data_IF_504388352470
#
_entry.id   IF_504388352470
#
_cell.length_a   1.000
_cell.length_b   1.000
_cell.length_c   1.000
_cell.angle_alpha   90.00
_cell.angle_beta   90.00
_cell.angle_gamma   90.00
#
_symmetry.space_group_name_H-M   'P 1'
#
loop_
_entity.id
_entity.type
_entity.pdbx_description
1 polymer ?
#
# COMPACT_ATOMS: atom_id res chain seq x y z
N UNK A 1 16.85 -13.11 20.68
CA UNK A 1 15.89 -11.93 20.04
C UNK A 1 16.36 -12.20 18.39
N UNK A 2 17.17 -11.75 17.62
CA UNK A 2 17.86 -12.40 17.05
C UNK A 2 17.24 -13.29 15.80
N UNK A 3 17.37 -14.91 16.25
CA UNK A 3 16.49 -15.70 15.58
C UNK A 3 15.32 -16.10 15.45
N UNK A 4 14.36 -15.95 16.24
CA UNK A 4 13.01 -15.62 15.61
C UNK A 4 12.18 -14.99 14.95
N UNK A 5 12.54 -13.66 15.00
CA UNK A 5 12.53 -12.63 13.47
C UNK A 5 12.76 -13.43 12.48
N UNK A 6 13.78 -14.27 12.11
CA UNK A 6 14.11 -14.87 10.69
C UNK A 6 12.77 -15.61 10.56
N UNK A 7 12.62 -16.50 11.69
CA UNK A 7 11.76 -17.78 11.42
C UNK A 7 10.17 -16.58 10.60
N UNK A 8 9.38 -15.59 11.21
CA UNK A 8 8.50 -15.19 10.77
C UNK A 8 8.71 -14.66 9.32
N UNK A 9 10.24 -13.52 9.51
CA UNK A 9 10.64 -13.28 7.80
C UNK A 9 10.32 -14.46 7.13
N UNK A 10 11.09 -15.82 6.83
CA UNK A 10 10.65 -17.55 5.82
C UNK A 10 9.58 -17.59 5.75
N UNK A 11 8.73 -17.73 6.93
CA UNK A 11 7.26 -17.74 6.75
C UNK A 11 6.30 -16.42 5.60
N UNK A 12 6.30 -15.49 5.55
CA UNK A 12 6.36 -14.28 4.93
C UNK A 12 6.54 -14.55 3.39
N UNK A 13 7.93 -15.11 3.29
CA UNK A 13 8.45 -14.90 2.19
C UNK A 13 8.16 -15.99 1.46
N UNK A 14 7.63 -17.53 1.89
CA UNK A 14 7.19 -18.61 1.29
C UNK A 14 5.69 -18.62 0.74
N UNK A 15 4.89 -17.49 1.66
CA UNK A 15 3.74 -16.76 1.42
C UNK A 15 3.18 -15.76 0.53
N UNK A 16 4.36 -14.48 0.54
CA UNK A 16 4.06 -13.28 -0.21
C UNK A 16 5.43 -13.37 -0.68
N UNK A 17 5.39 -13.96 -2.55
CA UNK A 17 7.24 -13.64 -3.00
C UNK A 17 7.23 -11.94 -2.70
N UNK A 18 8.55 -11.84 -2.61
CA UNK A 18 9.45 -10.83 -2.84
C UNK A 18 9.19 -9.82 -3.95
N UNK A 19 8.87 -9.72 -4.92
CA UNK A 19 8.37 -9.24 -6.30
C UNK A 19 7.11 -8.52 -5.92
N UNK A 20 6.20 -9.19 -5.46
CA UNK A 20 4.70 -8.80 -4.68
C UNK A 20 4.75 -7.69 -3.58
N UNK A 21 5.47 -8.03 -2.79
CA UNK A 21 5.83 -7.16 -1.41
C UNK A 21 6.20 -5.91 -1.88
N UNK A 22 7.58 -5.82 -2.87
CA UNK A 22 8.01 -4.57 -3.66
C UNK A 22 6.67 -4.11 -4.60
N UNK A 23 5.86 -4.37 -5.75
CA UNK A 23 4.48 -4.07 -6.19
C UNK A 23 3.76 -3.67 -5.31
N UNK A 24 3.40 -3.95 -4.11
CA UNK A 24 2.17 -3.85 -2.53
C UNK A 24 2.69 -2.40 -2.01
N UNK A 25 4.06 -2.46 -2.20
CA UNK A 25 5.04 -1.64 -1.65
C UNK A 25 4.72 0.02 -2.64
N UNK A 26 5.09 0.00 -3.21
CA UNK A 26 4.98 0.81 -4.73
C UNK A 26 3.74 1.51 -5.06
N UNK A 27 2.59 0.35 -5.13
CA UNK A 27 1.21 0.88 -5.50
C UNK A 27 0.54 1.79 -3.90
N UNK A 28 0.98 1.55 -2.95
CA UNK A 28 0.83 1.72 -1.89
C UNK A 28 1.25 2.78 -1.33
N UNK A 29 2.11 3.26 -1.96
CA UNK A 29 3.19 4.66 -1.56
C UNK A 29 2.62 5.55 -2.55
N UNK A 30 2.67 5.40 -3.66
CA UNK A 30 1.63 6.38 -4.94
C UNK A 30 0.32 6.80 -4.59
N UNK A 31 -0.49 5.33 -3.97
CA UNK A 31 -2.15 5.87 -3.45
C UNK A 31 -1.67 7.42 -2.27
N UNK A 32 -0.81 6.57 -1.33
CA UNK A 32 -0.60 7.48 -0.35
C UNK A 32 -0.08 8.49 -0.42
N UNK A 33 0.84 8.94 -1.21
CA UNK A 33 1.39 9.71 -1.96
C UNK A 33 0.07 10.76 -2.45
N UNK A 34 -0.53 10.78 -3.42
CA UNK A 34 -1.67 11.67 -3.63
C UNK A 34 -2.43 11.52 -2.82
N UNK A 35 -2.88 11.17 -1.56
CA UNK A 35 -3.54 10.98 -0.85
C UNK A 35 -2.79 12.59 0.29
N UNK A 36 -1.64 12.08 0.37
CA UNK A 36 -1.26 13.54 1.36
C UNK A 36 -0.94 14.40 0.77
N UNK A 37 -0.51 14.50 -0.83
CA UNK A 37 -0.91 15.59 -1.68
C UNK A 37 -1.97 16.49 -1.66
N UNK A 38 -3.30 15.56 -1.80
CA UNK A 38 -4.44 16.65 -1.52
C UNK A 38 -4.82 16.62 -0.18
N UNK A 39 -4.53 16.08 0.67
CA UNK A 39 -4.44 16.90 2.03
C UNK A 39 -3.57 18.10 1.64
N UNK A 40 -2.54 18.42 1.91
CA UNK A 40 -1.64 19.70 1.33
C UNK A 40 -2.81 20.60 0.73
N UNK A 41 -2.60 20.83 -0.53
CA UNK A 41 -4.13 21.00 -1.36
C UNK A 41 -4.87 21.53 -0.67
N UNK A 42 -5.36 21.08 0.41
CA UNK A 42 -7.11 21.71 1.20
C UNK A 42 -6.48 22.20 2.42
N UNK A 43 -5.05 22.48 2.85
CA UNK A 43 -4.55 22.64 4.01
C UNK A 43 -4.07 24.44 3.68
N UNK A 44 -3.92 24.31 2.11
CA UNK A 44 -3.77 25.64 1.81
C UNK A 44 -4.60 26.50 1.33
N UNK A 45 -6.01 25.71 1.49
CA UNK A 45 -7.06 26.40 0.81
C UNK A 45 -7.33 26.52 -0.35
N UNK A 46 -6.40 26.13 -1.35
CA UNK A 46 -6.49 26.34 -2.67
C UNK A 46 -7.68 25.38 -3.65
N UNK A 47 -7.69 24.17 -3.42
CA UNK A 47 -8.49 23.24 -3.60
C UNK A 47 -9.33 22.24 -2.01
N UNK A 48 -10.84 22.17 -2.22
CA UNK A 48 -11.41 21.21 -1.16
C UNK A 48 -11.37 19.89 -1.91
N UNK A 49 -10.69 18.95 -1.64
CA UNK A 49 -10.53 17.54 -2.05
C UNK A 49 -11.07 16.82 -0.85
N UNK A 50 -11.99 16.21 -0.82
CA UNK A 50 -12.51 15.01 -0.01
C UNK A 50 -11.69 13.94 0.20
N UNK A 51 -10.40 14.12 0.96
CA UNK A 51 -9.78 12.99 0.88
C UNK A 51 -10.18 11.90 1.44
N UNK A 52 -11.42 11.37 2.39
CA UNK A 52 -12.38 10.50 2.39
C UNK A 52 -12.66 9.53 1.98
N UNK A 53 -13.09 10.08 0.25
CA UNK A 53 -13.18 9.47 -0.71
C UNK A 53 -11.96 8.83 -1.83
N UNK A 54 -10.86 9.12 -1.39
CA UNK A 54 -9.85 8.15 -1.86
C UNK A 54 -9.31 7.46 -0.85
N UNK A 55 -9.96 7.17 0.13
CA UNK A 55 -9.56 5.79 1.65
C UNK A 55 -10.04 4.63 0.46
N UNK A 56 -10.98 4.88 -0.20
CA UNK A 56 -11.17 3.17 -0.81
C UNK A 56 -10.15 3.09 -1.87
N UNK A 57 -9.57 3.87 -2.06
CA UNK A 57 -8.05 3.66 -3.72
C UNK A 57 -7.10 2.42 -2.29
N UNK A 58 -7.17 3.06 -1.46
CA UNK A 58 -5.97 1.84 -0.72
C UNK A 58 -6.79 0.34 -0.31
N UNK A 59 -7.64 0.26 -0.41
CA UNK A 59 -8.60 -1.01 -0.18
C UNK A 59 -8.14 -1.30 -1.54
N UNK A 60 -8.74 -0.91 -2.20
CA UNK A 60 -8.79 -1.54 -4.10
C UNK A 60 -7.00 -1.95 -4.84
N UNK A 61 -6.27 -0.59 -3.99
CA UNK A 61 -5.13 -1.15 -4.63
C UNK A 61 -4.66 -2.25 -4.03
N UNK A 62 -4.91 -2.77 -2.23
CA UNK A 62 -4.43 -3.81 -2.01
C UNK A 62 -5.40 -5.47 -2.30
N UNK A 63 -6.41 -4.81 -2.69
CA UNK A 63 -7.39 -6.09 -3.59
C UNK A 63 -6.39 -6.52 -4.94
N UNK A 64 -6.35 -5.37 -5.72
CA UNK A 64 -5.64 -5.32 -7.13
C UNK A 64 -4.30 -6.39 -6.88
N UNK A 65 -3.39 -5.71 -5.76
CA UNK A 65 -2.17 -6.43 -5.95
C UNK A 65 -2.32 -8.29 -5.02
N UNK A 66 -3.44 -8.25 -4.25
CA UNK A 66 -3.79 -9.68 -3.28
C UNK A 66 -4.33 -10.21 -4.50
N UNK A 67 -5.35 -10.04 -5.90
CA UNK A 67 -5.53 -10.89 -6.91
C UNK A 67 -4.97 -11.36 -8.02
N UNK A 68 -3.82 -9.99 -8.48
CA UNK A 68 -2.41 -10.46 -9.00
C UNK A 68 -2.02 -11.76 -8.58
N UNK A 69 -1.54 -11.93 -7.21
CA UNK A 69 -0.88 -12.96 -6.50
C UNK A 69 -1.68 -13.78 -6.59
N UNK A 70 -2.75 -13.98 -6.75
CA UNK A 70 -3.72 -15.33 -7.00
C UNK A 70 -3.51 -16.11 -8.20
N UNK A 71 -3.35 -14.76 -9.19
CA UNK A 71 -3.30 -15.40 -10.49
C UNK A 71 -2.12 -15.50 -11.33
N UNK A 72 -0.96 -15.15 -10.05
CA UNK A 72 0.32 -15.54 -10.58
C UNK A 72 1.18 -16.44 -9.83
#
# INVERSE_FOLDING_TARGET
MKEQSLFFAAQIDRFVPQALMNSFIEEMTATGGLMIFAIGLNLTGITNIRVANLLPGIVVSGLIVAIIYCFQ
#
